data_IF_134907216906
#
_entry.id   IF_134907216906
#
_cell.length_a   1.000
_cell.length_b   1.000
_cell.length_c   1.000
_cell.angle_alpha   90.00
_cell.angle_beta   90.00
_cell.angle_gamma   90.00
#
_symmetry.space_group_name_H-M   'P 1'
#
loop_
_entity.id
_entity.type
_entity.pdbx_description
1 polymer ?
#
# COMPACT_ATOMS: atom_id res chain seq x y z
N UNK A 1 39.00 87.29 9.75
CA UNK A 1 40.40 87.46 10.95
C UNK A 1 40.31 85.53 11.12
N UNK A 2 41.60 85.62 11.56
CA UNK A 2 42.25 84.40 11.71
C UNK A 2 41.93 82.89 12.29
N UNK A 3 42.40 82.09 11.56
CA UNK A 3 43.56 81.31 12.07
C UNK A 3 43.16 80.60 12.62
N UNK A 4 43.40 78.73 13.26
CA UNK A 4 44.27 78.27 13.09
C UNK A 4 43.94 76.60 13.10
N UNK A 5 44.40 75.61 12.33
CA UNK A 5 45.77 74.56 12.58
C UNK A 5 45.74 73.70 13.25
N UNK A 6 46.44 72.54 13.01
CA UNK A 6 47.27 71.20 13.75
C UNK A 6 46.25 70.45 14.16
N UNK A 7 46.18 69.25 14.13
CA UNK A 7 47.61 68.82 14.18
C UNK A 7 47.19 67.20 14.12
N UNK A 8 47.32 65.82 13.25
CA UNK A 8 47.62 64.48 13.78
C UNK A 8 47.45 63.79 14.76
N UNK A 9 47.07 62.37 14.50
CA UNK A 9 48.22 61.98 14.97
C UNK A 9 47.32 60.29 14.42
N UNK A 10 48.33 59.51 13.54
CA UNK A 10 47.83 58.43 13.09
C UNK A 10 47.78 57.35 14.31
N UNK A 11 46.99 55.43 14.49
CA UNK A 11 47.12 54.93 14.70
C UNK A 11 47.15 53.95 13.61
N UNK A 12 47.81 53.06 13.44
CA UNK A 12 47.55 52.23 12.37
C UNK A 12 46.87 50.58 13.27
N UNK A 13 46.16 50.03 13.28
CA UNK A 13 45.94 48.49 14.04
C UNK A 13 45.40 47.67 12.65
N UNK A 14 45.94 46.96 12.09
CA UNK A 14 44.93 45.62 11.52
C UNK A 14 44.25 45.30 12.05
N UNK A 15 43.66 44.54 11.48
CA UNK A 15 42.21 43.75 12.04
C UNK A 15 42.02 42.44 10.78
N UNK A 16 42.87 41.62 10.69
CA UNK A 16 42.61 40.45 9.74
C UNK A 16 41.03 40.05 10.04
N UNK A 17 39.98 40.19 8.45
CA UNK A 17 39.25 39.34 8.43
C UNK A 17 39.21 38.37 8.06
N UNK A 18 39.49 37.39 9.25
CA UNK A 18 39.04 35.76 8.71
C UNK A 18 37.85 35.61 8.03
N UNK A 19 37.78 35.41 6.50
CA UNK A 19 36.36 35.50 5.99
C UNK A 19 36.61 33.85 5.86
N UNK A 20 35.77 33.64 7.17
CA UNK A 20 35.13 31.83 7.08
C UNK A 20 33.86 31.89 6.12
N UNK A 21 34.32 31.12 4.88
CA UNK A 21 33.35 30.47 3.94
C UNK A 21 32.73 29.55 5.09
N UNK A 22 31.42 29.73 5.74
CA UNK A 22 30.77 28.89 5.90
C UNK A 22 29.63 28.40 4.97
N UNK A 23 30.00 27.95 4.23
CA UNK A 23 28.92 26.76 3.23
C UNK A 23 27.43 26.54 4.69
N UNK A 24 26.82 27.47 4.83
CA UNK A 24 25.24 27.72 4.47
C UNK A 24 24.94 26.81 3.76
N UNK A 25 24.56 25.27 3.93
CA UNK A 25 23.63 24.63 3.14
C UNK A 25 22.20 25.80 3.57
N UNK A 26 22.09 26.53 2.20
CA UNK A 26 20.52 27.15 2.98
C UNK A 26 19.59 26.19 2.82
N UNK A 27 19.28 25.40 4.22
CA UNK A 27 17.65 25.07 4.34
C UNK A 27 16.83 26.13 3.92
N UNK A 28 16.19 25.92 3.10
CA UNK A 28 14.88 26.66 2.27
C UNK A 28 13.47 26.55 3.10
N UNK A 29 13.78 26.49 4.33
CA UNK A 29 12.71 26.27 5.72
C UNK A 29 11.84 28.26 5.51
N UNK A 30 11.88 28.76 4.70
CA UNK A 30 10.83 29.32 4.50
C UNK A 30 9.20 29.13 4.46
N UNK A 31 8.41 28.88 5.75
CA UNK A 31 6.99 28.99 5.83
C UNK A 31 6.45 28.42 4.58
N UNK A 32 6.37 27.43 4.13
CA UNK A 32 5.78 26.68 2.91
C UNK A 32 5.08 25.68 4.14
N UNK A 33 3.58 25.53 3.93
CA UNK A 33 2.73 24.41 4.43
C UNK A 33 2.99 23.62 3.03
N UNK A 34 3.17 22.36 3.35
CA UNK A 34 2.29 21.64 2.08
C UNK A 34 0.68 20.59 2.22
N UNK A 35 0.16 20.84 1.62
CA UNK A 35 -1.46 20.17 1.37
C UNK A 35 -0.92 18.75 0.76
N UNK A 36 -1.00 17.76 1.66
CA UNK A 36 -0.89 16.66 0.85
C UNK A 36 -2.19 15.49 1.13
N UNK A 37 -2.75 16.07 -0.03
CA UNK A 37 -4.30 14.89 -0.49
C UNK A 37 -3.89 13.17 -0.39
N UNK A 38 -5.09 12.90 0.24
CA UNK A 38 -4.83 11.34 1.03
C UNK A 38 -6.14 10.69 0.32
N UNK A 39 -6.43 9.71 -0.72
CA UNK A 39 -7.35 8.87 -1.14
C UNK A 39 -6.99 7.44 -0.87
N UNK A 40 -8.42 7.07 -0.19
CA UNK A 40 -8.09 5.34 -0.11
C UNK A 40 -9.64 5.14 -0.57
N UNK A 41 -9.79 3.58 -1.11
CA UNK A 41 -10.94 3.55 -1.11
C UNK A 41 -11.87 2.79 -0.41
N UNK A 42 -11.22 2.31 0.94
CA UNK A 42 -11.84 1.91 1.69
C UNK A 42 -10.79 2.04 3.00
N UNK A 43 -11.30 1.41 4.43
CA UNK A 43 -10.69 1.45 5.19
C UNK A 43 -10.94 0.14 5.82
N UNK A 44 -9.40 -0.48 5.82
CA UNK A 44 -8.91 -1.96 6.45
C UNK A 44 -7.73 -1.80 6.86
N UNK A 45 -7.30 -2.86 7.65
CA UNK A 45 -5.93 -2.80 8.49
C UNK A 45 -4.49 -2.51 7.30
N UNK A 46 -4.48 -3.29 6.51
CA UNK A 46 -3.67 -3.42 5.33
C UNK A 46 -3.16 -1.59 4.83
N UNK A 47 -4.28 -1.20 4.81
CA UNK A 47 -4.31 -0.07 3.81
C UNK A 47 -4.56 1.26 4.39
N UNK A 48 -4.38 0.94 6.14
CA UNK A 48 -4.26 1.77 7.34
C UNK A 48 -3.22 1.82 7.56
N UNK A 49 -2.53 0.74 7.84
CA UNK A 49 -0.90 0.35 8.15
C UNK A 49 -0.09 1.26 6.93
N UNK A 50 -0.42 0.78 5.54
CA UNK A 50 0.47 1.46 4.48
C UNK A 50 0.31 3.33 4.62
N UNK A 51 -1.05 3.43 4.85
CA UNK A 51 -1.00 5.45 5.79
C UNK A 51 0.17 5.93 6.89
N UNK A 52 -0.35 4.86 7.56
CA UNK A 52 0.88 5.25 8.71
C UNK A 52 2.21 5.29 8.79
N UNK A 53 2.80 4.19 7.79
CA UNK A 53 4.22 4.33 6.97
C UNK A 53 4.85 5.07 6.36
N UNK A 54 3.61 5.35 5.73
CA UNK A 54 3.46 6.78 4.83
C UNK A 54 4.06 8.06 5.64
N UNK A 55 3.08 8.30 6.62
CA UNK A 55 3.26 9.39 7.80
C UNK A 55 4.54 9.22 8.29
N UNK A 56 5.05 8.65 8.65
CA UNK A 56 6.28 8.03 9.86
C UNK A 56 7.15 8.42 8.60
N UNK A 57 7.22 7.65 7.75
CA UNK A 57 8.53 8.27 6.62
C UNK A 57 8.53 9.99 6.59
N UNK A 58 7.48 10.68 6.15
CA UNK A 58 7.21 12.30 6.04
C UNK A 58 7.42 13.15 7.16
N UNK A 59 7.58 11.97 8.22
CA UNK A 59 7.73 13.06 9.65
C UNK A 59 9.24 12.50 10.02
N UNK A 60 10.05 11.53 10.15
CA UNK A 60 10.99 11.65 10.32
C UNK A 60 11.89 12.35 8.90
N UNK A 61 11.42 12.48 7.46
CA UNK A 61 12.26 13.61 7.25
C UNK A 61 11.82 14.59 6.92
N UNK A 62 11.37 15.36 8.26
CA UNK A 62 11.02 16.87 8.69
C UNK A 62 9.20 17.57 7.98
N UNK A 63 8.47 16.68 7.39
CA UNK A 63 7.35 17.21 7.03
C UNK A 63 6.45 16.51 8.21
N UNK A 64 5.90 17.07 9.03
CA UNK A 64 5.30 17.07 10.06
C UNK A 64 4.19 17.72 10.00
N UNK A 65 3.25 16.93 10.29
CA UNK A 65 1.86 17.16 10.53
C UNK A 65 1.44 18.55 11.37
N UNK A 66 1.07 19.13 11.03
CA UNK A 66 0.55 20.48 12.16
C UNK A 66 1.68 21.19 12.13
N UNK A 67 3.29 21.34 11.50
CA UNK A 67 3.82 22.11 11.75
C UNK A 67 4.18 22.73 10.06
N UNK A 68 4.36 22.18 9.46
CA UNK A 68 4.82 22.59 7.94
C UNK A 68 3.18 21.30 6.35
N UNK A 69 3.06 20.61 7.08
CA UNK A 69 2.58 19.54 6.45
C UNK A 69 0.98 20.02 6.88
N UNK A 70 0.06 19.59 6.22
CA UNK A 70 -1.47 19.14 6.05
C UNK A 70 -2.05 18.20 5.05
N UNK A 71 -2.60 16.92 6.03
CA UNK A 71 -3.07 15.92 5.23
C UNK A 71 -4.62 16.30 4.96
N UNK A 72 -4.62 16.27 3.65
CA UNK A 72 -6.47 16.07 3.35
C UNK A 72 -6.96 14.86 2.99
N UNK A 73 -7.25 14.18 4.16
CA UNK A 73 -7.64 12.68 4.48
C UNK A 73 -9.38 12.59 3.52
N UNK A 74 -8.87 11.28 3.00
CA UNK A 74 -10.31 10.93 1.83
C UNK A 74 -10.60 9.41 1.87
N UNK A 75 -11.41 9.18 2.49
CA UNK A 75 -12.23 7.58 2.01
C UNK A 75 -13.05 7.73 1.54
N UNK A 76 -13.49 6.70 0.46
CA UNK A 76 -14.31 6.51 -0.82
C UNK A 76 -15.52 5.53 -0.16
N UNK A 77 -14.98 5.01 1.06
CA UNK A 77 -15.91 3.51 1.49
C UNK A 77 -16.47 2.39 0.51
N UNK A 78 -15.62 2.33 0.01
CA UNK A 78 -15.62 1.43 -1.07
C UNK A 78 -16.73 2.08 -2.28
N UNK A 79 -16.80 3.11 -2.73
CA UNK A 79 -17.92 3.66 -3.55
C UNK A 79 -16.91 4.19 -4.33
N UNK A 80 -17.37 3.51 -6.05
CA UNK A 80 -16.12 4.17 -6.88
C UNK A 80 -16.38 5.78 -7.63
N UNK A 81 -18.06 6.11 -7.28
CA UNK A 81 -17.99 7.32 -7.41
C UNK A 81 -17.68 8.10 -6.04
N UNK A 82 -17.64 8.25 -5.29
CA UNK A 82 -17.16 8.65 -4.08
C UNK A 82 -15.71 8.88 -4.57
N UNK A 83 -14.91 7.89 -4.89
CA UNK A 83 -13.44 7.87 -5.32
C UNK A 83 -12.77 9.08 -6.26
N UNK A 84 -14.18 8.56 -7.14
CA UNK A 84 -13.38 9.92 -8.67
C UNK A 84 -14.33 11.42 -8.04
N UNK A 85 -15.10 11.37 -7.31
CA UNK A 85 -15.31 12.53 -6.62
C UNK A 85 -14.17 13.23 -5.59
N UNK A 86 -13.62 12.12 -4.67
CA UNK A 86 -12.56 12.39 -4.21
C UNK A 86 -11.49 13.06 -5.14
N UNK A 87 -11.10 12.27 -6.55
CA UNK A 87 -9.92 12.99 -6.86
C UNK A 87 -9.69 14.20 -7.29
N UNK A 88 -11.64 14.62 -7.80
CA UNK A 88 -12.26 16.22 -8.70
C UNK A 88 -12.00 16.90 -7.36
N UNK A 89 -11.89 16.61 -6.28
CA UNK A 89 -11.93 17.38 -5.05
C UNK A 89 -10.47 17.75 -4.87
N UNK A 90 -9.70 16.92 -4.09
CA UNK A 90 -8.14 17.22 -4.46
C UNK A 90 -7.28 18.01 -5.70
N UNK A 91 -7.84 17.36 -6.71
CA UNK A 91 -7.28 17.98 -7.87
C UNK A 91 -7.75 19.75 -7.69
N UNK A 92 -8.77 19.84 -7.27
CA UNK A 92 -9.61 21.57 -7.28
C UNK A 92 -9.30 22.10 -6.27
N UNK A 93 -8.59 21.57 -5.24
CA UNK A 93 -8.23 22.02 -4.18
C UNK A 93 -6.83 22.27 -4.87
N UNK A 94 -5.89 21.70 -5.45
CA UNK A 94 -5.14 21.54 -5.62
C UNK A 94 -3.52 21.41 -4.91
N UNK A 95 -4.03 20.38 -4.15
CA UNK A 95 -3.30 19.44 -3.34
C UNK A 95 -1.54 19.69 -4.02
N UNK A 96 -0.52 19.63 -3.29
CA UNK A 96 0.99 19.77 -3.68
C UNK A 96 0.99 18.26 -4.08
N UNK A 97 0.59 17.16 -3.70
CA UNK A 97 1.00 15.97 -3.81
C UNK A 97 -0.26 14.74 -3.47
N UNK A 98 -0.24 13.56 -3.78
CA UNK A 98 -1.50 12.98 -3.90
C UNK A 98 -1.07 12.07 -3.52
N UNK A 99 -1.39 11.06 -2.04
CA UNK A 99 -0.98 9.90 -1.68
C UNK A 99 -2.71 9.06 -2.04
N UNK A 100 -2.37 8.31 -3.03
CA UNK A 100 -3.22 7.37 -3.45
C UNK A 100 -3.36 5.79 -3.11
N UNK A 101 -3.91 5.44 -1.96
CA UNK A 101 -3.87 4.10 -1.86
C UNK A 101 -4.84 3.13 -2.27
N UNK A 102 -4.34 2.09 -3.11
CA UNK A 102 -5.18 1.24 -3.93
C UNK A 102 -5.13 1.68 -5.12
N UNK A 103 -5.36 0.00 -5.57
CA UNK A 103 -5.39 0.25 -7.56
C UNK A 103 -6.59 1.44 -7.79
N UNK A 104 -8.23 1.42 -7.34
CA UNK A 104 -8.95 2.29 -7.69
C UNK A 104 -8.76 3.88 -7.42
N UNK A 105 -8.45 3.99 -6.21
CA UNK A 105 -7.79 5.17 -5.79
C UNK A 105 -6.70 5.68 -7.03
N UNK A 106 -5.90 5.20 -6.88
CA UNK A 106 -4.44 5.48 -8.22
C UNK A 106 -5.37 5.90 -9.35
N UNK A 107 -6.31 5.06 -10.06
CA UNK A 107 -6.59 5.10 -10.58
C UNK A 107 -7.23 6.67 -11.29
N UNK A 108 -8.46 7.27 -10.56
CA UNK A 108 -8.95 7.84 -10.55
C UNK A 108 -8.61 9.66 -10.53
N UNK A 109 -7.65 9.46 -9.41
CA UNK A 109 -6.35 10.55 -9.64
C UNK A 109 -5.71 11.12 -10.56
N UNK A 110 -5.27 9.61 -11.39
CA UNK A 110 -4.35 9.93 -12.55
C UNK A 110 -5.16 10.49 -13.60
N UNK A 111 -6.52 10.09 -13.65
CA UNK A 111 -7.17 10.09 -14.91
C UNK A 111 -8.07 11.95 -14.54
N UNK A 112 -7.83 12.32 -12.85
CA UNK A 112 -8.32 13.45 -13.15
C UNK A 112 -6.80 14.74 -13.57
N UNK A 113 -5.61 14.42 -12.81
CA UNK A 113 -4.98 15.61 -13.08
C UNK A 113 -3.33 15.16 -13.91
N UNK A 114 -2.46 15.58 -14.65
CA UNK A 114 -1.00 15.18 -15.14
C UNK A 114 0.01 16.22 -14.71
N UNK A 115 -0.39 16.50 -13.61
CA UNK A 115 -0.14 18.07 -13.56
C UNK A 115 -0.02 17.65 -11.74
N UNK A 116 -0.42 17.31 -10.94
CA UNK A 116 -0.31 17.31 -9.48
C UNK A 116 0.45 15.67 -9.17
N UNK A 117 1.72 15.64 -8.84
CA UNK A 117 2.42 14.52 -8.51
C UNK A 117 1.80 13.61 -7.72
N UNK A 118 1.58 12.34 -7.97
CA UNK A 118 0.92 11.13 -7.14
C UNK A 118 2.13 10.30 -6.80
N UNK A 119 2.02 9.61 -6.06
CA UNK A 119 2.41 8.22 -5.26
C UNK A 119 1.05 7.58 -4.48
N UNK A 120 1.41 6.59 -5.58
CA UNK A 120 0.75 5.25 -5.15
C UNK A 120 1.39 4.46 -4.21
N UNK A 121 0.56 3.52 -3.76
CA UNK A 121 1.07 2.54 -2.58
C UNK A 121 -0.42 1.41 -2.82
N UNK A 122 -0.09 0.00 -2.46
CA UNK A 122 -1.15 -1.25 -2.42
C UNK A 122 -1.60 -1.13 -3.77
N UNK A 123 -1.13 -1.29 -5.03
CA UNK A 123 -1.48 -1.52 -6.24
C UNK A 123 -0.72 -2.53 -6.16
N UNK A 124 -1.48 -3.77 -6.95
CA UNK A 124 -1.16 -5.04 -7.37
C UNK A 124 -1.06 -5.13 -8.90
N UNK A 125 -1.03 -4.61 -9.59
CA UNK A 125 -0.92 -4.33 -11.25
C UNK A 125 -1.00 -3.01 -11.86
N UNK A 126 0.49 -2.36 -11.66
CA UNK A 126 0.53 -0.75 -11.84
C UNK A 126 0.46 -0.90 -13.42
N UNK A 127 0.71 -1.78 -13.82
CA UNK A 127 0.99 -1.73 -15.72
C UNK A 127 -0.10 -2.46 -16.06
N UNK A 128 -0.52 -3.16 -15.85
CA UNK A 128 -1.62 -3.79 -16.14
C UNK A 128 -3.18 -2.54 -16.12
N UNK A 129 -3.12 -2.28 -14.87
CA UNK A 129 -4.16 -1.36 -14.59
C UNK A 129 -4.05 0.25 -15.25
N UNK A 130 -2.56 0.48 -16.06
CA UNK A 130 -2.43 1.18 -17.19
C UNK A 130 -1.99 2.60 -16.38
N UNK A 131 -1.41 2.57 -15.09
CA UNK A 131 -1.01 3.63 -14.40
C UNK A 131 0.63 4.09 -14.54
N UNK A 132 1.07 2.87 -14.83
CA UNK A 132 2.63 3.14 -15.57
C UNK A 132 3.24 2.50 -16.83
N UNK A 133 3.98 2.97 -17.44
CA UNK A 133 4.00 1.96 -18.81
C UNK A 133 5.13 0.78 -18.21
N UNK A 134 5.94 0.80 -17.30
CA UNK A 134 6.69 -0.35 -16.75
C UNK A 134 7.39 0.38 -15.58
N UNK A 135 7.58 -0.47 -14.72
CA UNK A 135 8.52 0.06 -13.39
C UNK A 135 9.47 0.53 -13.41
N UNK A 136 10.38 0.78 -14.63
CA UNK A 136 11.27 1.56 -15.19
C UNK A 136 10.88 2.69 -15.28
N UNK A 137 9.90 3.02 -16.00
CA UNK A 137 8.96 4.20 -16.36
C UNK A 137 7.79 4.21 -16.25
N UNK A 138 7.82 4.71 -15.01
CA UNK A 138 6.70 5.51 -14.55
C UNK A 138 6.33 6.83 -14.96
N UNK A 139 4.66 7.01 -15.19
CA UNK A 139 4.20 8.10 -15.54
C UNK A 139 4.99 9.33 -15.38
N UNK A 140 4.99 10.24 -16.14
CA UNK A 140 5.42 11.72 -15.70
C UNK A 140 5.20 12.37 -14.49
N UNK A 141 3.54 12.26 -13.96
CA UNK A 141 3.26 13.01 -12.72
C UNK A 141 3.02 11.63 -11.87
N UNK A 142 3.10 10.46 -12.02
CA UNK A 142 3.25 9.55 -11.03
C UNK A 142 3.99 8.20 -11.15
N UNK A 143 4.15 7.99 -9.86
CA UNK A 143 5.33 6.71 -9.14
C UNK A 143 4.77 6.08 -8.00
N UNK A 144 5.49 5.14 -7.47
CA UNK A 144 4.65 4.21 -6.06
C UNK A 144 5.19 3.20 -6.21
N UNK A 145 4.69 2.28 -5.24
CA UNK A 145 4.93 1.19 -4.62
C UNK A 145 3.75 -0.23 -5.15
N UNK A 146 4.15 -1.24 -5.72
CA UNK A 146 3.20 -2.07 -5.75
C UNK A 146 3.01 -3.05 -4.68
N UNK A 147 1.95 -3.61 -4.13
CA UNK A 147 1.96 -4.80 -3.34
C UNK A 147 2.01 -6.31 -3.84
N UNK A 148 2.59 -6.28 -5.30
CA UNK A 148 2.72 -7.48 -5.53
C UNK A 148 4.52 -7.96 -5.55
N UNK A 149 4.26 -9.33 -4.93
CA UNK A 149 5.35 -10.00 -4.80
C UNK A 149 5.33 -11.30 -5.94
N UNK A 150 5.52 -11.81 -6.69
CA UNK A 150 5.50 -12.81 -7.55
C UNK A 150 5.51 -13.97 -7.06
N UNK A 151 6.10 -14.52 -5.74
CA UNK A 151 5.94 -15.73 -5.27
C UNK A 151 4.98 -16.11 -4.12
N UNK A 152 4.33 -14.56 -3.72
CA UNK A 152 2.75 -14.30 -2.98
C UNK A 152 1.87 -15.74 -3.10
N UNK A 153 1.00 -15.63 -3.82
CA UNK A 153 0.40 -16.39 -4.66
C UNK A 153 0.67 -17.47 -4.97
N UNK A 154 1.93 -18.27 -5.56
CA UNK A 154 1.95 -19.75 -5.86
C UNK A 154 2.66 -20.36 -4.48
N UNK A 155 3.25 -19.45 -3.46
CA UNK A 155 3.11 -20.24 -2.52
C UNK A 155 2.06 -20.46 -1.35
N UNK A 156 1.06 -19.51 -1.53
CA UNK A 156 0.42 -19.52 -0.66
C UNK A 156 -0.92 -20.91 -1.37
N UNK A 157 -0.76 -20.75 -2.47
CA UNK A 157 -2.17 -22.01 -3.34
C UNK A 157 -1.48 -23.05 -3.56
N UNK A 158 -0.08 -22.95 -3.53
CA UNK A 158 1.30 -24.28 -2.93
C UNK A 158 1.02 -24.95 -2.42
N UNK A 159 0.94 -24.13 -0.89
CA UNK A 159 0.25 -24.52 0.51
C UNK A 159 -0.92 -25.69 0.21
N UNK A 160 -2.13 -24.24 0.02
CA UNK A 160 -3.42 -25.25 0.26
C UNK A 160 -3.47 -26.38 -0.74
N UNK A 161 -3.18 -27.05 -1.97
CA UNK A 161 -2.71 -27.92 -2.50
C UNK A 161 -2.02 -28.60 -2.13
N UNK A 162 -0.53 -28.96 -2.15
CA UNK A 162 -0.13 -29.63 -1.86
C UNK A 162 -0.06 -29.94 -0.54
N UNK A 163 -0.18 -28.70 0.56
CA UNK A 163 0.11 -29.33 2.17
C UNK A 163 -1.30 -29.78 2.69
N UNK A 164 -2.13 -28.45 2.77
CA UNK A 164 -3.41 -28.57 3.30
C UNK A 164 -4.46 -29.88 2.28
N UNK A 165 -4.17 -30.17 0.88
CA UNK A 165 -4.77 -30.85 0.43
C UNK A 165 -5.83 -30.45 0.04
N UNK A 166 -6.48 -29.01 -0.49
CA UNK A 166 -7.35 -28.75 -0.87
C UNK A 166 -7.47 -29.29 -2.88
N UNK A 167 -8.75 -29.78 -2.61
CA UNK A 167 -8.81 -30.07 -4.13
C UNK A 167 -9.93 -29.28 -4.97
N UNK A 168 -10.55 -28.45 -4.09
CA UNK A 168 -11.44 -27.57 -4.70
C UNK A 168 -11.06 -26.35 -3.85
N UNK A 169 -10.68 -25.10 -4.20
CA UNK A 169 -10.23 -23.60 -4.07
C UNK A 169 -11.76 -22.55 -4.03
N UNK A 170 -12.57 -22.14 -3.01
CA UNK A 170 -13.07 -21.36 -3.11
C UNK A 170 -12.71 -19.89 -3.39
N UNK A 171 -12.77 -19.21 -4.40
CA UNK A 171 -12.53 -17.66 -4.60
C UNK A 171 -13.45 -16.39 -4.06
N UNK A 172 -13.58 -15.73 -3.56
CA UNK A 172 -14.85 -14.62 -3.45
C UNK A 172 -13.96 -13.34 -3.63
N UNK A 173 -14.51 -12.69 -4.59
CA UNK A 173 -13.71 -10.96 -5.54
C UNK A 173 -14.69 -10.28 -5.99
N UNK A 174 -14.23 -8.64 -5.66
CA UNK A 174 -15.02 -8.40 -6.19
C UNK A 174 -14.53 -8.12 -7.90
N UNK A 175 -15.38 -8.24 -8.90
CA UNK A 175 -14.93 -8.02 -9.84
C UNK A 175 -15.15 -7.19 -11.07
N UNK A 176 -15.69 -5.77 -10.30
CA UNK A 176 -15.41 -4.54 -10.15
C UNK A 176 -13.89 -4.14 -9.99
N UNK A 177 -12.93 -4.18 -9.33
CA UNK A 177 -11.58 -4.31 -8.64
C UNK A 177 -10.51 -5.15 -9.77
N UNK A 178 -10.01 -4.60 -11.09
CA UNK A 178 -8.94 -4.66 -11.35
C UNK A 178 -7.81 -5.58 -10.87
N UNK A 179 -7.33 -4.81 -9.35
CA UNK A 179 -6.75 -5.57 -8.68
C UNK A 179 -6.92 -7.21 -8.31
N UNK A 180 -8.18 -7.32 -8.35
CA UNK A 180 -9.04 -8.54 -7.98
C UNK A 180 -8.92 -9.51 -8.77
N UNK A 181 -9.73 -9.13 -9.78
CA UNK A 181 -9.27 -10.10 -11.47
C UNK A 181 -8.19 -10.48 -11.81
N UNK A 182 -7.05 -9.51 -11.60
CA UNK A 182 -5.56 -10.07 -12.32
C UNK A 182 -4.94 -11.27 -11.26
N UNK A 183 -5.36 -11.20 -9.82
CA UNK A 183 -4.83 -12.37 -8.77
C UNK A 183 -5.66 -13.33 -9.01
N UNK A 184 -7.42 -13.64 -9.20
CA UNK A 184 -8.18 -14.40 -9.18
C UNK A 184 -7.22 -15.60 -10.86
N UNK A 185 -7.02 -14.31 -11.97
CA UNK A 185 -6.16 -15.15 -13.02
C UNK A 185 -5.28 -16.06 -12.66
N UNK A 186 -4.58 -15.23 -11.54
CA UNK A 186 -3.22 -15.96 -11.02
C UNK A 186 -3.44 -17.12 -10.50
N UNK A 187 -4.22 -17.34 -9.34
CA UNK A 187 -4.93 -18.68 -8.64
C UNK A 187 -5.39 -19.49 -9.44
N UNK A 188 -6.21 -19.32 -10.78
CA UNK A 188 -6.90 -20.51 -10.60
C UNK A 188 -5.68 -21.05 -12.49
N UNK A 189 -4.74 -20.31 -12.71
CA UNK A 189 -3.54 -20.75 -13.70
C UNK A 189 -2.21 -21.82 -12.44
N UNK A 190 -2.14 -21.06 -11.21
CA UNK A 190 -1.75 -22.15 -10.24
C UNK A 190 -2.59 -23.46 -10.26
N UNK A 191 -3.83 -22.86 -9.38
CA UNK A 191 -4.49 -24.13 -9.08
C UNK A 191 -4.97 -25.31 -10.17
N UNK A 192 -4.80 -24.94 -11.28
CA UNK A 192 -4.83 -25.83 -12.62
C UNK A 192 -3.62 -26.24 -13.16
N UNK A 193 -2.48 -25.83 -12.84
CA UNK A 193 -1.24 -26.23 -12.70
C UNK A 193 -1.22 -27.30 -11.81
N UNK A 194 -1.33 -27.10 -10.44
CA UNK A 194 -1.23 -28.27 -9.36
C UNK A 194 -2.61 -29.22 -9.41
N UNK A 195 -3.43 -29.55 -10.33
CA UNK A 195 -4.63 -30.39 -10.36
C UNK A 195 -6.16 -29.82 -9.84
N UNK A 196 -6.07 -28.42 -8.90
CA UNK A 196 -6.98 -28.42 -8.37
C UNK A 196 -7.96 -27.60 -9.32
N UNK A 197 -9.39 -27.52 -8.47
CA UNK A 197 -10.43 -26.82 -9.31
C UNK A 197 -10.17 -25.65 -8.29
N UNK A 198 -11.47 -24.87 -9.17
CA UNK A 198 -11.38 -22.69 -8.49
C UNK A 198 -13.05 -23.20 -8.37
N UNK A 199 -13.74 -22.56 -7.48
CA UNK A 199 -14.73 -21.86 -7.48
C UNK A 199 -15.34 -20.81 -7.20
N UNK A 200 -15.15 -19.79 -8.38
CA UNK A 200 -15.47 -18.54 -8.35
C UNK A 200 -16.64 -17.76 -7.91
N UNK A 201 -16.94 -17.07 -6.61
CA UNK A 201 -18.24 -15.93 -6.48
C UNK A 201 -17.54 -14.72 -6.35
N UNK A 202 -18.31 -14.30 -7.60
CA UNK A 202 -18.22 -12.50 -7.61
C UNK A 202 -19.19 -11.62 -6.99
N UNK A 203 -18.69 -10.54 -6.18
CA UNK A 203 -19.72 -9.74 -5.43
C UNK A 203 -19.46 -8.23 -6.03
N UNK A 204 -20.37 -7.48 -6.01
CA UNK A 204 -20.13 -5.62 -6.22
C UNK A 204 -20.26 -4.96 -4.93
N UNK A 205 -20.49 -5.80 -3.59
CA UNK A 205 -20.69 -5.03 -2.33
C UNK A 205 -20.21 -5.81 -1.14
N UNK A 206 -19.98 -4.96 -0.13
CA UNK A 206 -19.43 -5.73 1.42
C UNK A 206 -20.31 -6.47 1.84
N UNK A 207 -22.31 -5.84 1.56
CA UNK A 207 -22.96 -6.51 2.23
C UNK A 207 -23.24 -7.64 1.59
N UNK A 208 -22.70 -8.29 0.45
CA UNK A 208 -22.68 -9.53 -0.19
C UNK A 208 -22.03 -10.53 0.09
N UNK A 209 -20.48 -10.27 1.12
CA UNK A 209 -19.53 -11.10 1.17
C UNK A 209 -19.96 -12.18 2.04
N UNK A 210 -21.32 -12.42 3.08
CA UNK A 210 -21.32 -13.18 3.92
C UNK A 210 -22.14 -14.22 2.89
N UNK A 211 -23.06 -13.97 1.95
CA UNK A 211 -23.97 -14.95 1.14
C UNK A 211 -23.10 -15.53 0.23
N UNK A 212 -21.85 -14.94 -0.20
CA UNK A 212 -21.04 -15.33 -0.75
C UNK A 212 -20.02 -16.38 -0.41
N UNK A 213 -19.87 -16.50 0.65
CA UNK A 213 -19.09 -17.32 1.72
C UNK A 213 -19.90 -18.23 1.67
N UNK A 214 -20.83 -18.43 2.72
CA UNK A 214 -22.65 -19.63 2.65
C UNK A 214 -22.94 -20.55 1.35
N UNK A 215 -22.41 -19.58 0.64
CA UNK A 215 -22.97 -20.23 -1.37
C UNK A 215 -21.33 -21.16 -1.46
N UNK A 216 -19.96 -21.44 -1.02
CA UNK A 216 -19.23 -22.03 -1.30
C UNK A 216 -19.30 -23.04 -0.01
N UNK A 217 -20.11 -23.32 1.27
CA UNK A 217 -20.01 -24.71 1.57
C UNK A 217 -20.82 -25.65 1.23
N UNK A 218 -20.18 -26.78 1.24
CA UNK A 218 -20.37 -27.74 1.09
C UNK A 218 -19.42 -28.34 -0.27
N UNK A 219 -19.13 -27.03 -1.22
CA UNK A 219 -19.13 -27.27 -2.85
C UNK A 219 -17.76 -27.02 -2.45
N UNK A 220 -16.50 -26.51 -1.71
CA UNK A 220 -15.27 -26.34 -1.28
C UNK A 220 -14.31 -27.04 -0.50
N UNK A 221 -13.16 -27.32 -0.56
CA UNK A 221 -12.77 -27.67 0.51
C UNK A 221 -11.38 -26.57 1.28
N UNK A 222 -11.24 -25.29 0.62
CA UNK A 222 -10.65 -24.30 1.33
C UNK A 222 -11.24 -22.97 0.49
N UNK A 223 -11.18 -21.85 1.16
CA UNK A 223 -11.04 -20.47 0.49
C UNK A 223 -9.98 -19.68 0.48
N UNK A 224 -9.74 -19.16 -0.48
CA UNK A 224 -9.02 -18.09 -0.88
C UNK A 224 -9.57 -16.46 -1.00
N UNK A 225 -9.11 -15.94 -0.23
CA UNK A 225 -9.39 -14.42 -0.34
C UNK A 225 -8.53 -13.58 -1.13
N UNK A 226 -8.21 -13.17 -2.21
CA UNK A 226 -7.33 -12.57 -2.50
C UNK A 226 -7.10 -11.09 -1.78
N UNK A 227 -6.12 -10.01 -2.57
CA UNK A 227 -5.99 -8.58 -1.51
C UNK A 227 -7.38 -7.65 -2.39
N UNK A 228 -8.59 -8.27 -1.99
CA UNK A 228 -9.35 -8.01 -2.37
C UNK A 228 -10.39 -6.65 -1.37
N UNK A 229 -10.29 -5.43 -1.79
CA UNK A 229 -10.85 -4.10 -0.94
C UNK A 229 -11.92 -4.14 -0.46
N UNK A 230 -12.53 -4.62 -0.94
CA UNK A 230 -14.76 -5.51 -0.85
C UNK A 230 -14.71 -6.09 0.03
N UNK A 231 -13.76 -7.76 -0.32
CA UNK A 231 -14.21 -8.49 0.66
C UNK A 231 -13.45 -8.29 2.25
N UNK A 232 -11.89 -8.03 1.75
CA UNK A 232 -11.20 -7.34 2.89
C UNK A 232 -11.68 -6.38 4.00
N UNK A 233 -12.91 -5.87 3.10
CA UNK A 233 -13.42 -4.62 4.54
C UNK A 233 -14.33 -4.97 4.99
N UNK A 234 -15.00 -6.37 4.35
CA UNK A 234 -16.00 -7.18 5.54
C UNK A 234 -15.59 -9.10 6.22
N UNK A 235 -14.16 -9.24 5.95
CA UNK A 235 -13.66 -10.40 6.32
C UNK A 235 -13.91 -10.80 7.36
N UNK A 236 -14.53 -9.99 8.18
CA UNK A 236 -15.19 -11.01 9.76
C UNK A 236 -16.26 -12.14 9.47
N UNK A 237 -17.31 -11.52 8.08
CA UNK A 237 -18.23 -12.39 7.71
C UNK A 237 -18.15 -13.84 7.03
N UNK A 238 -16.27 -13.88 6.41
CA UNK A 238 -16.36 -15.26 5.83
C UNK A 238 -15.70 -15.98 7.32
N UNK A 239 -14.47 -15.46 8.01
CA UNK A 239 -14.16 -15.80 8.94
C UNK A 239 -15.07 -16.56 9.51
N UNK A 240 -16.34 -15.79 10.04
CA UNK A 240 -16.71 -16.26 10.53
C UNK A 240 -17.67 -17.95 10.11
N UNK A 241 -18.13 -18.05 8.62
CA UNK A 241 -18.12 -18.64 8.08
C UNK A 241 -17.53 -20.18 8.11
N UNK A 242 -16.48 -19.87 7.83
CA UNK A 242 -15.31 -20.41 7.95
C UNK A 242 -15.28 -21.32 9.22
N UNK A 243 -15.24 -20.40 10.13
CA UNK A 243 -15.12 -21.13 11.90
C UNK A 243 -16.74 -21.83 11.92
N UNK A 244 -17.55 -21.76 11.56
CA UNK A 244 -19.12 -22.59 11.75
C UNK A 244 -19.10 -24.08 10.68
N UNK A 245 -18.15 -23.91 9.65
CA UNK A 245 -18.22 -24.84 9.32
C UNK A 245 -17.26 -25.30 8.66
N UNK A 246 -16.16 -25.14 9.56
CA UNK A 246 -14.97 -25.86 9.41
C UNK A 246 -13.84 -25.82 8.06
N UNK A 247 -14.20 -24.98 7.47
CA UNK A 247 -14.06 -24.48 6.07
C UNK A 247 -12.11 -23.61 5.88
N UNK A 248 -11.08 -23.83 5.90
CA UNK A 248 -9.73 -23.42 6.04
C UNK A 248 -9.81 -22.32 5.49
N UNK A 249 -9.46 -21.01 5.85
CA UNK A 249 -9.51 -19.60 5.02
C UNK A 249 -7.89 -19.22 4.59
N UNK A 250 -7.66 -19.33 3.43
CA UNK A 250 -6.46 -18.40 3.20
C UNK A 250 -6.76 -17.03 2.75
N UNK A 251 -5.68 -16.45 3.16
CA UNK A 251 -5.69 -14.84 2.72
C UNK A 251 -4.61 -14.52 1.87
N UNK A 252 -4.47 -13.31 1.34
CA UNK A 252 -3.62 -12.64 0.46
C UNK A 252 -2.90 -11.78 0.79
N UNK A 253 -2.95 -11.18 2.73
CA UNK A 253 -1.99 -10.47 3.46
C UNK A 253 -1.76 -10.79 4.71
N UNK A 254 -0.98 -10.31 5.26
CA UNK A 254 -0.43 -10.62 6.93
C UNK A 254 -1.55 -10.17 7.86
N UNK A 255 -1.95 -9.00 7.26
CA UNK A 255 -3.22 -8.49 7.92
C UNK A 255 -4.55 -8.90 8.59
N UNK A 256 -5.28 -9.77 7.14
CA UNK A 256 -5.99 -10.41 7.36
C UNK A 256 -5.53 -11.89 7.76
N UNK A 257 -4.70 -12.74 7.75
CA UNK A 257 -4.25 -13.65 8.67
C UNK A 257 -4.32 -13.22 10.36
N UNK A 258 -3.92 -12.12 10.40
CA UNK A 258 -3.91 -11.52 11.76
C UNK A 258 -5.48 -11.79 12.84
N UNK A 259 -6.37 -11.28 11.50
CA UNK A 259 -7.68 -11.30 11.76
C UNK A 259 -8.33 -12.49 12.18
N UNK A 260 -7.80 -13.96 11.42
CA UNK A 260 -8.53 -15.21 11.35
C UNK A 260 -8.20 -15.42 9.84
N UNK A 261 -7.34 -15.87 9.35
CA UNK A 261 -6.85 -16.50 8.06
C UNK A 261 -6.02 -17.91 8.35
N UNK A 262 -5.73 -18.65 7.91
CA UNK A 262 -4.87 -19.64 8.27
C UNK A 262 -3.62 -19.37 7.82
N UNK A 263 -3.45 -19.08 6.21
CA UNK A 263 -1.95 -18.87 5.98
C UNK A 263 -2.08 -17.83 4.83
N UNK A 264 -1.03 -17.02 4.83
CA UNK A 264 -0.68 -15.63 3.87
C UNK A 264 0.87 -15.70 3.45
N UNK A 265 1.11 -15.90 2.47
CA UNK A 265 2.68 -15.23 2.01
C UNK A 265 2.20 -13.84 1.86
N UNK A 266 3.15 -13.02 2.21
CA UNK A 266 2.91 -11.63 2.50
C UNK A 266 4.18 -10.57 2.83
N UNK A 267 3.56 -9.03 3.31
CA UNK A 267 4.72 -8.97 4.01
C UNK A 267 4.23 -7.51 4.63
N UNK A 268 4.96 -6.40 5.37
CA UNK A 268 3.96 -5.28 5.62
C UNK A 268 3.69 -4.37 5.38
N UNK A 269 2.22 -3.97 5.33
CA UNK A 269 1.72 -2.84 4.74
C UNK A 269 2.54 -1.82 5.32
N UNK A 270 2.96 -1.26 6.24
CA UNK A 270 3.56 -0.18 7.21
C UNK A 270 4.85 0.38 6.22
N UNK A 271 5.66 -1.19 6.28
CA UNK A 271 6.94 -0.89 5.66
C UNK A 271 6.73 -0.42 4.21
N UNK A 272 5.70 -0.82 3.61
CA UNK A 272 5.58 -0.43 2.07
C UNK A 272 4.71 0.59 1.97
N UNK A 273 4.55 1.09 3.24
CA UNK A 273 3.69 2.72 2.85
C UNK A 273 4.88 3.33 3.23
N UNK A 274 5.94 3.25 4.09
CA UNK A 274 7.18 3.97 4.08
C UNK A 274 8.22 3.78 3.20
N UNK A 275 8.09 2.97 2.26
CA UNK A 275 9.05 3.05 0.92
C UNK A 275 8.17 4.14 0.43
N UNK A 276 7.00 4.19 0.02
CA UNK A 276 6.19 4.91 -0.45
C UNK A 276 6.41 6.60 0.17
N UNK A 277 6.63 6.60 1.34
CA UNK A 277 6.87 8.43 1.90
C UNK A 277 8.17 8.63 2.02
N UNK A 278 8.86 7.73 1.30
CA UNK A 278 10.43 8.20 1.08
C UNK A 278 10.81 8.75 -0.39
N UNK A 279 9.81 8.31 -1.53
CA UNK A 279 9.30 8.74 -2.60
C UNK A 279 8.80 10.30 -2.90
N UNK A 280 7.80 10.07 -1.72
CA UNK A 280 7.42 11.53 -1.78
C UNK A 280 8.31 12.33 -0.84
N UNK A 281 8.69 12.18 -0.21
CA UNK A 281 9.99 13.06 0.27
C UNK A 281 11.20 13.58 -0.83
N UNK A 282 11.72 12.86 -1.82
CA UNK A 282 12.26 12.61 -3.23
C UNK A 282 11.45 14.09 -3.31
N UNK A 283 10.09 14.24 -3.74
CA UNK A 283 9.32 14.92 -4.52
C UNK A 283 8.91 16.06 -4.30
N UNK A 284 8.83 16.09 -2.69
CA UNK A 284 8.84 17.27 -1.96
C UNK A 284 9.69 18.19 -1.66
N UNK A 285 11.17 17.30 -1.75
CA UNK A 285 12.37 18.37 -2.09
C UNK A 285 12.69 19.00 -3.34
N UNK A 286 12.01 18.58 -4.11
CA UNK A 286 12.56 19.05 -5.32
C UNK A 286 13.60 18.34 -6.31
N UNK A 287 14.13 17.38 -5.49
CA UNK A 287 15.15 16.33 -5.68
C UNK A 287 14.99 15.44 -7.13
N UNK A 288 13.97 15.15 -7.11
CA UNK A 288 12.98 13.80 -8.54
C UNK A 288 11.72 14.18 -8.47
N UNK A 289 11.28 14.44 -9.79
CA UNK A 289 10.18 14.12 -10.32
C UNK A 289 9.99 12.48 -10.21
N UNK A 290 8.26 12.24 -10.35
CA UNK A 290 8.48 11.60 -10.09
C UNK A 290 8.56 9.83 -11.51
N UNK A 291 8.32 10.65 -12.60
CA UNK A 291 9.00 9.79 -13.56
C UNK A 291 10.50 9.49 -13.41
N UNK A 292 11.47 9.46 -12.44
CA UNK A 292 12.85 9.42 -12.31
C UNK A 292 12.88 8.76 -11.11
N UNK A 293 11.69 8.40 -10.43
CA UNK A 293 11.49 7.05 -9.47
C UNK A 293 10.86 6.29 -9.93
N UNK A 294 11.63 4.82 -9.75
CA UNK A 294 11.08 4.00 -10.19
C UNK A 294 10.07 3.33 -9.38
N UNK A 295 9.03 2.31 -10.00
CA UNK A 295 8.09 1.69 -9.10
C UNK A 295 8.54 0.84 -8.40
N UNK A 296 8.81 0.24 -7.04
CA UNK A 296 9.27 -0.39 -6.13
C UNK A 296 8.00 -1.57 -5.47
N UNK A 297 8.98 -2.63 -5.54
CA UNK A 297 7.84 -3.85 -5.39
C UNK A 297 8.70 -4.16 -3.33
N UNK A 298 7.73 -4.84 -2.82
CA UNK A 298 8.58 -5.72 -1.47
C UNK A 298 9.24 -6.54 -1.56
N UNK A 299 10.36 -6.29 -1.30
CA UNK A 299 11.83 -7.21 -0.69
C UNK A 299 11.47 -8.62 -1.00
N UNK A 300 10.65 -8.93 0.04
CA UNK A 300 10.70 -10.10 0.02
C UNK A 300 8.88 -10.70 0.69
N UNK A 301 8.27 -11.38 0.64
CA UNK A 301 7.27 -12.67 0.93
C UNK A 301 7.38 -13.68 1.70
N UNK A 302 6.74 -13.43 2.92
CA UNK A 302 7.20 -14.77 3.79
C UNK A 302 5.80 -15.38 4.03
N UNK A 303 5.57 -17.04 3.70
CA UNK A 303 4.82 -17.63 3.87
C UNK A 303 4.10 -18.04 6.00
N UNK A 304 3.47 -17.37 6.39
CA UNK A 304 3.12 -17.02 7.85
C UNK A 304 2.00 -17.64 7.76
N UNK A 305 1.98 -18.79 9.26
CA UNK A 305 0.61 -19.63 9.22
C UNK A 305 -0.04 -19.10 10.71
N UNK A 306 -0.93 -19.28 10.85
CA UNK A 306 -1.63 -18.96 12.26
C UNK A 306 -2.54 -20.40 12.78
N UNK A 307 -1.92 -20.96 13.70
CA UNK A 307 -2.38 -22.15 14.22
C UNK A 307 -3.75 -21.99 14.76
N UNK A 308 -4.01 -20.88 15.72
CA UNK A 308 -5.23 -20.73 16.56
C UNK A 308 -6.30 -20.84 15.27
N UNK A 309 -6.47 -20.32 13.87
CA UNK A 309 -7.47 -20.23 13.03
C UNK A 309 -7.37 -21.40 12.37
N UNK A 310 -5.99 -22.03 12.31
CA UNK A 310 -6.15 -23.49 11.64
C UNK A 310 -7.62 -24.34 12.36
N UNK A 311 -6.91 -24.53 13.90
CA UNK A 311 -7.34 -25.52 14.56
C UNK A 311 -9.16 -24.94 14.68
N UNK A 312 -9.86 -23.77 15.02
CA UNK A 312 -10.96 -23.23 14.62
C UNK A 312 -11.56 -23.63 13.55
N UNK A 313 -10.87 -23.48 12.26
CA UNK A 313 -11.37 -24.18 11.17
C UNK A 313 -11.10 -25.80 10.81
N UNK A 314 -10.97 -26.49 11.58
CA UNK A 314 -11.03 -28.09 11.59
C UNK A 314 -9.64 -28.40 10.57
N UNK A 315 -8.91 -27.53 10.30
CA UNK A 315 -7.34 -28.18 9.54
C UNK A 315 -6.56 -28.78 10.98
N UNK A 316 -6.39 -29.77 9.99
CA UNK A 316 -5.16 -30.08 10.78
C UNK A 316 -3.88 -30.28 11.07
N UNK A 317 -3.39 -30.04 11.95
CA UNK A 317 -1.44 -29.38 11.63
C UNK A 317 -0.67 -30.52 11.33
N UNK A 318 0.35 -30.26 10.44
CA UNK A 318 1.24 -31.15 10.52
C UNK A 318 2.50 -30.77 10.94
N UNK A 319 3.33 -31.63 11.50
CA UNK A 319 4.92 -31.21 11.87
C UNK A 319 5.81 -30.77 11.50
N UNK A 320 5.72 -31.52 10.24
CA UNK A 320 6.63 -31.20 8.81
C UNK A 320 6.41 -29.89 8.51
N UNK A 321 5.30 -28.69 8.66
CA UNK A 321 4.75 -27.92 8.37
C UNK A 321 5.80 -26.44 9.17
N UNK A 322 6.53 -26.86 9.97
CA UNK A 322 7.50 -26.32 10.55
C UNK A 322 8.16 -25.88 9.87
N UNK A 323 9.03 -26.90 8.81
CA UNK A 323 10.11 -26.01 8.09
C UNK A 323 9.83 -25.25 6.97
N UNK A 324 8.62 -25.26 6.42
CA UNK A 324 7.65 -24.57 5.27
C UNK A 324 7.06 -23.14 5.96
N UNK A 325 6.92 -23.02 7.02
CA UNK A 325 5.84 -21.46 7.31
C UNK A 325 6.64 -21.13 8.87
N UNK A 326 6.45 -19.76 8.79
CA UNK A 326 7.07 -18.82 9.92
C UNK A 326 5.39 -19.03 10.65
N UNK A 327 5.58 -19.46 11.64
CA UNK A 327 4.10 -19.06 12.63
C UNK A 327 3.95 -17.76 13.02
N UNK A 328 2.80 -17.47 13.10
CA UNK A 328 1.93 -15.94 13.68
C UNK A 328 2.20 -16.05 15.06
N UNK A 329 2.85 -15.12 15.71
CA UNK A 329 3.05 -15.30 17.45
C UNK A 329 2.02 -14.69 17.85
#
# INVERSE_FOLDING_TARGET
LRKSLLLLSSVLAGSLMLAGCSSEKDAASGDKTYTIGVTQIVEHPSLDAAYEGFKKALAENGYKEGDNVKFDVQNAQNDQSNSQSIAKKLVGDKVDLIFANSTPSALHVLNETKEIPIVFTSVTDPVGAGLVESFEKPGENITGTTDTNPDAIPQTVGFMVDEAGAETIGVIYNSGEQNSEVQVKQVNEIAKEKGAEVVEVSISTSAEVKQAAESLVGRVDAIYIPKDNTVVSALESVISVANDKDIPLFVGELDSLKRGGVAASGFNYEDLGYQTGLMAVKILNGEKKPSEINVETPESAVLTFNKAAAEEQGLEIKDEWADLVEFLE
#
